data_IF_837498699813
#
_entry.id   IF_837498699813
#
_cell.length_a   1.000
_cell.length_b   1.000
_cell.length_c   1.000
_cell.angle_alpha   90.00
_cell.angle_beta   90.00
_cell.angle_gamma   90.00
#
_symmetry.space_group_name_H-M   'P 1'
#
loop_
_entity.id
_entity.type
_entity.pdbx_description
1 polymer ?
#
# COMPACT_ATOMS: atom_id res chain seq x y z
N UNK A 1 15.75 11.00 1.69
CA UNK A 1 14.75 10.54 1.02
C UNK A 1 14.50 9.04 1.52
N UNK A 2 13.13 8.85 1.65
CA UNK A 2 12.85 7.55 1.78
C UNK A 2 12.89 6.40 0.52
N UNK A 3 13.66 5.75 0.78
CA UNK A 3 13.88 4.76 -0.56
C UNK A 3 13.98 3.49 0.04
N UNK A 4 13.33 2.91 1.34
CA UNK A 4 13.23 1.44 1.44
C UNK A 4 12.21 1.30 2.07
N UNK A 5 11.19 0.61 1.57
CA UNK A 5 9.51 0.41 2.10
C UNK A 5 9.17 -1.26 2.10
N UNK A 6 8.60 -1.60 3.36
CA UNK A 6 8.12 -2.99 3.11
C UNK A 6 6.87 -2.94 3.07
N UNK A 7 6.15 -3.68 2.01
CA UNK A 7 4.98 -4.16 1.62
C UNK A 7 3.83 -5.47 2.10
N UNK A 8 3.64 -4.98 2.60
CA UNK A 8 2.32 -5.64 3.18
C UNK A 8 1.23 -5.93 2.68
N UNK A 9 0.33 -7.17 2.45
CA UNK A 9 -0.96 -7.40 1.95
C UNK A 9 -1.75 -6.83 3.01
N UNK A 10 -3.16 -6.04 3.36
CA UNK A 10 -3.63 -5.98 4.47
C UNK A 10 -5.22 -6.94 4.27
N UNK A 11 -5.84 -7.62 5.28
CA UNK A 11 -7.10 -7.72 5.48
C UNK A 11 -7.96 -6.87 6.65
N UNK A 12 -8.79 -6.22 6.27
CA UNK A 12 -9.03 -5.14 7.04
C UNK A 12 -10.95 -5.73 7.49
N UNK A 13 -11.01 -5.03 8.94
CA UNK A 13 -12.57 -5.39 9.41
C UNK A 13 -12.99 -3.80 9.83
N UNK A 14 -14.62 -4.08 9.01
CA UNK A 14 -14.93 -2.91 8.97
C UNK A 14 -15.40 -2.20 10.68
N UNK A 15 -15.78 -1.40 11.20
CA UNK A 15 -16.25 -1.16 12.68
C UNK A 15 -16.85 0.25 11.97
N UNK A 16 -17.60 0.78 13.02
CA UNK A 16 -18.60 2.02 12.90
C UNK A 16 -17.85 3.02 12.66
N UNK A 17 -16.98 2.88 12.93
CA UNK A 17 -15.51 4.42 13.21
C UNK A 17 -14.98 4.30 11.80
N UNK A 18 -14.43 2.66 11.20
CA UNK A 18 -13.82 2.81 10.02
C UNK A 18 -13.54 1.50 10.00
N UNK A 19 -12.11 1.56 9.65
CA UNK A 19 -11.47 0.15 9.08
C UNK A 19 -10.38 -0.14 10.08
N UNK A 20 -10.39 -1.52 10.91
CA UNK A 20 -9.45 -1.72 11.39
C UNK A 20 -8.55 -2.82 10.92
N UNK A 21 -6.97 -3.03 10.86
CA UNK A 21 -5.92 -4.21 10.34
C UNK A 21 -6.32 -4.99 11.04
N UNK A 22 -6.54 -6.48 10.61
CA UNK A 22 -6.58 -7.47 11.45
C UNK A 22 -5.60 -8.16 11.49
N UNK A 23 -4.87 -8.59 10.00
CA UNK A 23 -3.80 -9.21 9.68
C UNK A 23 -3.12 -8.55 8.54
N UNK A 24 -1.87 -8.75 8.39
CA UNK A 24 -0.83 -8.31 7.50
C UNK A 24 0.10 -9.52 7.25
N UNK A 25 0.45 -9.39 5.64
CA UNK A 25 1.16 -10.20 5.46
C UNK A 25 2.53 -9.81 4.68
N UNK A 26 3.53 -9.67 4.61
CA UNK A 26 4.86 -9.76 3.90
C UNK A 26 4.50 -9.75 2.60
N UNK A 27 4.98 -9.18 1.88
CA UNK A 27 5.00 -9.05 0.23
C UNK A 27 6.69 -8.85 -0.30
N UNK A 28 6.98 -8.23 0.32
CA UNK A 28 8.68 -8.04 0.20
C UNK A 28 9.07 -6.82 0.60
N UNK A 29 9.61 -6.38 -0.13
CA UNK A 29 10.61 -4.86 -0.07
C UNK A 29 10.38 -3.96 -0.86
N UNK A 30 10.30 -3.14 -1.14
CA UNK A 30 10.55 -2.16 -2.16
C UNK A 30 11.42 -0.86 -1.97
N UNK A 31 12.85 -1.05 -2.75
CA UNK A 31 13.42 0.45 -3.05
C UNK A 31 13.63 0.79 -4.29
N UNK A 32 13.26 2.30 -3.88
CA UNK A 32 12.97 3.27 -4.65
C UNK A 32 13.44 4.96 -4.49
N UNK A 33 14.20 5.33 -5.34
CA UNK A 33 14.50 6.54 -5.66
C UNK A 33 13.67 7.68 -6.09
N UNK A 34 12.44 7.26 -6.33
CA UNK A 34 11.15 7.68 -7.16
C UNK A 34 10.55 8.97 -6.08
N UNK A 35 10.30 10.03 -6.88
CA UNK A 35 9.72 10.96 -5.78
C UNK A 35 8.38 10.85 -6.15
N UNK A 36 7.55 10.03 -6.94
CA UNK A 36 6.69 9.27 -7.49
C UNK A 36 6.09 8.21 -6.36
N UNK A 37 6.07 8.24 -5.57
CA UNK A 37 5.82 7.05 -4.64
C UNK A 37 4.51 5.98 -4.61
N UNK A 38 3.85 6.44 -5.46
CA UNK A 38 2.32 6.32 -5.44
C UNK A 38 2.52 5.21 -6.52
N UNK A 39 3.15 5.58 -7.54
CA UNK A 39 3.31 4.99 -9.23
C UNK A 39 4.24 3.64 -8.45
N UNK A 40 5.30 4.53 -7.64
CA UNK A 40 6.61 3.17 -7.33
C UNK A 40 6.14 2.11 -7.03
N UNK A 41 5.02 2.32 -5.93
CA UNK A 41 4.04 1.14 -4.77
C UNK A 41 3.50 0.41 -6.15
N UNK A 42 2.55 1.28 -6.45
CA UNK A 42 1.63 0.40 -7.78
C UNK A 42 2.96 -0.58 -8.86
N UNK A 43 4.00 -0.09 -8.80
CA UNK A 43 4.47 -0.80 -9.89
C UNK A 43 5.19 -2.12 -9.78
N UNK A 44 5.61 -1.93 -8.18
CA UNK A 44 6.23 -2.66 -7.52
C UNK A 44 5.12 -4.31 -7.40
N UNK A 45 4.34 -3.64 -7.48
CA UNK A 45 2.81 -4.81 -7.09
C UNK A 45 2.82 -5.58 -8.45
N UNK A 46 3.03 -4.99 -9.14
CA UNK A 46 2.21 -5.63 -10.41
C UNK A 46 3.55 -6.34 -11.33
N UNK A 47 4.95 -5.86 -11.11
CA UNK A 47 5.89 -6.40 -11.51
C UNK A 47 6.66 -7.72 -10.42
N UNK A 48 6.53 -7.62 -9.19
CA UNK A 48 7.08 -8.00 -8.64
C UNK A 48 5.73 -9.62 -8.09
N UNK A 49 4.35 -9.11 -7.76
CA UNK A 49 3.48 -10.02 -7.27
C UNK A 49 2.63 -10.08 -8.59
N UNK A 50 2.20 -9.70 -9.93
CA UNK A 50 1.21 -9.87 -10.10
C UNK A 50 0.44 -9.18 -10.37
N UNK A 51 0.25 -8.17 -9.12
CA UNK A 51 -0.92 -6.96 -8.53
C UNK A 51 -1.55 -6.26 -9.97
N UNK A 52 -2.46 -6.60 -9.96
CA UNK A 52 -2.99 -5.04 -11.52
C UNK A 52 -4.21 -4.69 -10.68
N UNK A 53 -4.35 -3.51 -10.58
CA UNK A 53 -5.38 -2.19 -10.51
C UNK A 53 -6.09 -1.89 -11.51
N UNK A 54 -7.58 -2.04 -12.02
CA UNK A 54 -7.82 -1.29 -12.49
C UNK A 54 -8.41 0.19 -12.72
N UNK A 55 -7.90 1.10 -13.72
CA UNK A 55 -8.12 2.53 -13.33
C UNK A 55 -9.49 2.71 -12.11
N UNK A 56 -9.01 3.65 -11.18
CA UNK A 56 -10.13 4.59 -10.57
C UNK A 56 -10.91 3.56 -9.81
N UNK A 57 -9.95 1.98 -9.61
CA UNK A 57 -11.00 1.36 -8.15
C UNK A 57 -10.35 1.37 -7.13
N UNK A 58 -9.28 2.39 -7.13
CA UNK A 58 -8.53 2.66 -5.92
C UNK A 58 -7.74 3.71 -5.78
N UNK A 59 -7.38 4.23 -4.48
CA UNK A 59 -6.97 5.19 -4.00
C UNK A 59 -5.57 5.32 -2.92
N UNK A 60 -4.70 6.19 -3.34
CA UNK A 60 -3.85 5.76 -2.42
C UNK A 60 -3.62 6.57 -1.57
N UNK A 61 -3.65 6.59 -0.20
CA UNK A 61 -3.40 7.55 0.78
C UNK A 61 -2.16 7.42 1.64
N UNK A 62 -1.44 8.90 1.32
CA UNK A 62 0.20 9.04 1.91
C UNK A 62 0.18 9.85 3.09
N UNK A 63 0.66 9.20 4.23
CA UNK A 63 0.53 9.25 5.70
C UNK A 63 2.16 9.76 6.23
N UNK A 64 2.82 9.65 4.71
CA UNK A 64 4.33 10.16 5.01
C UNK A 64 5.46 9.00 5.56
N UNK A 65 4.81 8.01 5.89
CA UNK A 65 5.84 7.01 6.45
C UNK A 65 4.87 5.61 6.38
N UNK A 66 3.92 5.81 5.21
CA UNK A 66 3.25 4.78 5.81
C UNK A 66 2.11 5.02 4.15
N UNK A 67 2.10 4.41 2.96
CA UNK A 67 1.08 4.88 1.92
C UNK A 67 0.44 3.36 2.05
N UNK A 68 -0.74 4.05 2.05
CA UNK A 68 -1.85 3.19 2.26
C UNK A 68 -2.69 2.64 0.67
N UNK A 69 -2.62 1.49 -0.02
CA UNK A 69 -3.39 1.46 -1.38
C UNK A 69 -5.00 0.87 -0.38
N UNK A 70 -6.35 2.05 -1.11
CA UNK A 70 -7.44 1.40 -0.74
C UNK A 70 -8.10 1.15 -1.85
N UNK A 71 -9.39 0.42 -1.67
CA UNK A 71 -10.48 0.29 -2.51
C UNK A 71 -11.31 1.77 -2.61
N UNK A 72 -11.34 2.62 -3.60
CA UNK A 72 -12.08 3.65 -3.95
C UNK A 72 -13.29 3.73 -3.15
N UNK A 73 -14.09 2.57 -3.63
CA UNK A 73 -15.90 2.76 -2.59
C UNK A 73 -16.15 2.48 -1.63
N UNK A 74 -15.53 1.54 -1.01
CA UNK A 74 -15.32 1.31 0.29
C UNK A 74 -14.64 1.71 1.21
N UNK A 75 -13.33 2.40 0.55
CA UNK A 75 -12.02 2.93 1.66
C UNK A 75 -11.27 1.56 2.31
N UNK A 76 -11.97 0.85 1.60
CA UNK A 76 -10.80 -0.58 2.27
C UNK A 76 -9.80 -0.87 2.20
N UNK A 77 -8.85 -0.53 3.55
CA UNK A 77 -7.21 -0.85 3.21
C UNK A 77 -7.04 -1.89 1.85
N UNK A 78 -6.49 -2.49 1.24
CA UNK A 78 -5.75 -3.43 0.68
C UNK A 78 -4.08 -3.90 0.95
N UNK A 79 -3.30 -2.73 0.73
CA UNK A 79 -2.36 -2.66 0.78
C UNK A 79 -1.39 -1.53 1.26
N UNK A 80 0.01 -1.92 2.07
CA UNK A 80 0.54 -1.17 2.44
C UNK A 80 1.61 -0.80 2.16
N UNK A 81 2.88 0.06 2.31
CA UNK A 81 4.09 0.44 2.34
C UNK A 81 4.44 1.17 3.32
N UNK A 82 5.59 0.42 3.81
CA UNK A 82 5.89 1.39 5.46
C UNK A 82 7.31 1.64 4.98
N UNK A 83 7.59 2.58 5.89
CA UNK A 83 8.82 3.11 5.42
C UNK A 83 10.09 2.85 6.40
N UNK A 84 11.29 1.77 5.67
CA UNK A 84 11.93 1.40 6.63
C UNK A 84 13.42 2.16 6.99
N UNK A 85 13.68 2.69 8.01
CA UNK A 85 15.33 3.15 8.43
C UNK A 85 16.07 2.55 7.86
N UNK A 86 17.09 3.01 7.61
CA UNK A 86 18.03 2.01 7.60
C UNK A 86 19.88 2.81 6.76
#
# INVERSE_FOLDING_TARGET
MKTKWEIRQIDAIAYDDGWTYNESWHLGEMKTSSKHLNKAFTNWLRNTRGIRFRTGTIRIEDQGDLLEIQERKSGRPLFVAIYQEG
#
